data_IF_785222458436
#
_entry.id   IF_785222458436
#
_cell.length_a   1.000
_cell.length_b   1.000
_cell.length_c   1.000
_cell.angle_alpha   90.00
_cell.angle_beta   90.00
_cell.angle_gamma   90.00
#
_symmetry.space_group_name_H-M   'P 1'
#
loop_
_entity.id
_entity.type
_entity.pdbx_description
1 polymer ?
#
# COMPACT_ATOMS: atom_id res chain seq x y z
N UNK A 1 -14.61 12.20 -35.48
CA UNK A 1 -14.16 11.27 -34.03
C UNK A 1 -12.60 10.81 -34.04
N UNK A 2 -12.08 12.16 -33.37
CA UNK A 2 -10.92 11.60 -33.47
C UNK A 2 -10.74 11.19 -32.04
N UNK A 3 -10.22 9.76 -31.90
CA UNK A 3 -10.19 9.42 -30.96
C UNK A 3 -8.55 9.65 -30.14
N UNK A 4 -8.54 10.45 -29.54
CA UNK A 4 -7.43 10.10 -28.52
C UNK A 4 -7.13 9.18 -27.97
N UNK A 5 -5.97 8.26 -28.43
CA UNK A 5 -5.74 7.15 -27.63
C UNK A 5 -4.90 7.58 -26.34
N UNK A 6 -5.74 8.19 -25.66
CA UNK A 6 -5.50 8.75 -24.17
C UNK A 6 -4.61 6.76 -23.52
N UNK A 7 -3.96 6.58 -24.27
CA UNK A 7 -2.94 5.20 -23.71
C UNK A 7 -2.83 5.67 -22.28
N UNK A 8 -3.58 5.40 -21.21
CA UNK A 8 -3.91 6.00 -19.77
C UNK A 8 -2.29 4.81 -19.23
N UNK A 9 -0.89 4.99 -19.22
CA UNK A 9 0.03 4.18 -18.58
C UNK A 9 -0.15 3.58 -17.73
N UNK A 10 0.51 2.50 -17.49
CA UNK A 10 0.19 1.79 -16.06
C UNK A 10 1.26 2.01 -15.48
N UNK A 11 0.41 1.81 -14.25
CA UNK A 11 1.06 2.77 -13.11
C UNK A 11 2.52 1.82 -12.58
N UNK A 12 3.62 2.74 -12.20
CA UNK A 12 4.65 2.08 -11.72
C UNK A 12 4.51 1.37 -10.27
N UNK A 13 4.72 0.27 -9.91
CA UNK A 13 4.50 -0.38 -9.57
C UNK A 13 6.25 -0.53 -8.42
N UNK A 14 6.01 -0.04 -6.52
CA UNK A 14 6.52 -1.29 -6.46
C UNK A 14 6.16 -1.26 -4.61
N UNK A 15 7.23 -2.42 -3.84
CA UNK A 15 7.43 -3.14 -3.12
C UNK A 15 6.79 -2.26 -1.99
N UNK A 16 5.61 -2.55 -1.32
CA UNK A 16 5.00 -2.27 0.11
C UNK A 16 5.28 -3.61 0.99
N UNK A 17 5.71 -3.29 2.20
CA UNK A 17 6.14 -3.68 3.70
C UNK A 17 5.56 -3.15 4.89
N UNK A 18 4.71 -3.66 5.69
CA UNK A 18 5.14 -2.88 7.12
C UNK A 18 4.94 -4.31 8.43
N UNK A 19 5.73 -4.16 9.00
CA UNK A 19 5.48 -5.06 10.72
C UNK A 19 4.39 -4.28 11.29
N UNK A 20 3.34 -4.66 12.05
CA UNK A 20 3.16 -4.36 12.60
C UNK A 20 3.16 -5.32 14.40
N UNK A 21 3.51 -4.57 15.56
CA UNK A 21 3.58 -4.79 16.85
C UNK A 21 2.74 -4.00 17.74
N UNK A 22 2.20 -4.95 18.95
CA UNK A 22 1.63 -4.09 20.29
C UNK A 22 1.98 -2.51 20.35
N UNK A 23 1.58 -1.09 19.84
CA UNK A 23 2.02 -0.08 20.18
C UNK A 23 2.55 0.51 19.50
N UNK A 24 2.86 0.13 18.09
CA UNK A 24 3.08 0.39 16.70
C UNK A 24 1.86 0.58 15.85
N UNK A 25 2.39 1.64 14.55
CA UNK A 25 1.72 1.77 13.63
C UNK A 25 2.29 1.65 12.39
N UNK A 26 2.13 1.46 11.62
CA UNK A 26 3.01 1.57 10.27
C UNK A 26 1.58 2.68 9.58
N UNK A 27 2.36 3.32 9.16
CA UNK A 27 1.91 5.05 8.10
C UNK A 27 1.99 4.70 6.56
N UNK A 28 1.16 4.67 5.37
CA UNK A 28 1.10 4.95 4.12
C UNK A 28 0.90 6.33 4.36
N UNK A 29 1.73 6.89 3.71
CA UNK A 29 1.29 8.52 3.49
C UNK A 29 2.33 8.76 2.33
N UNK A 30 3.03 9.14 1.54
CA UNK A 30 3.59 9.23 0.33
C UNK A 30 3.85 10.77 0.58
N UNK A 31 4.36 11.39 -0.38
CA UNK A 31 5.18 13.17 0.20
C UNK A 31 4.02 13.39 -0.85
N UNK A 32 3.49 14.89 -0.35
CA UNK A 32 2.30 15.86 -0.90
C UNK A 32 2.81 16.10 -2.38
N UNK A 33 3.18 14.91 -3.86
CA UNK A 33 3.56 15.27 -5.05
C UNK A 33 1.91 15.75 -5.99
N UNK A 34 1.90 15.59 -6.99
CA UNK A 34 1.05 16.11 -8.15
C UNK A 34 0.91 14.80 -8.06
N UNK A 35 1.56 13.27 -8.11
CA UNK A 35 1.25 12.49 -8.58
C UNK A 35 0.19 11.40 -7.12
N UNK A 36 -0.87 10.78 -8.33
CA UNK A 36 -1.83 9.92 -8.07
C UNK A 36 -1.21 8.64 -7.22
N UNK A 37 -1.34 8.61 -5.86
CA UNK A 37 -0.63 6.93 -5.01
C UNK A 37 -1.42 6.30 -4.31
N UNK A 38 -1.68 5.36 -4.82
CA UNK A 38 -2.60 3.94 -4.20
C UNK A 38 -1.45 2.54 -3.48
N UNK A 39 -2.13 2.37 -2.44
CA UNK A 39 -1.68 1.00 -1.67
C UNK A 39 -2.33 -0.02 -1.75
N UNK A 40 -1.93 -1.47 -2.79
CA UNK A 40 -2.80 -2.38 -2.98
C UNK A 40 -2.21 -3.46 -1.69
N UNK A 41 -3.04 -3.78 -0.67
CA UNK A 41 -2.23 -4.42 -0.17
C UNK A 41 -2.38 -6.27 -0.78
N UNK A 42 -1.95 -6.83 -0.84
CA UNK A 42 -1.61 -8.57 -0.71
C UNK A 42 -1.72 -9.08 0.02
N UNK A 43 -1.17 -9.40 1.13
CA UNK A 43 -1.21 -10.19 2.01
C UNK A 43 -0.81 -9.73 3.15
N UNK A 44 -1.64 -10.26 4.23
CA UNK A 44 -0.89 -10.30 5.97
C UNK A 44 -0.90 -11.92 6.04
N UNK A 45 0.50 -11.68 7.03
CA UNK A 45 0.73 -13.26 7.32
C UNK A 45 1.35 -13.09 9.07
N UNK A 46 1.59 -14.19 10.51
CA UNK A 46 2.35 -14.11 11.27
C UNK A 46 2.93 -15.16 11.29
N UNK A 47 4.15 -14.67 11.80
CA UNK A 47 4.46 -16.47 12.46
C UNK A 47 4.44 -17.40 13.28
N UNK A 48 4.41 -18.49 13.19
CA UNK A 48 4.64 -19.77 13.74
C UNK A 48 4.88 -19.38 15.39
N UNK A 49 5.82 -18.82 15.63
CA UNK A 49 6.82 -18.29 16.88
C UNK A 49 5.63 -17.46 17.07
N UNK A 50 5.32 -16.48 16.70
CA UNK A 50 4.27 -15.79 17.40
C UNK A 50 2.98 -16.46 18.47
N UNK A 51 2.92 -15.58 19.43
CA UNK A 51 2.37 -15.76 20.24
C UNK A 51 0.48 -16.79 20.12
N UNK A 52 0.10 -17.97 20.55
CA UNK A 52 -1.07 -18.34 19.73
C UNK A 52 -2.09 -17.32 20.13
N UNK A 53 -2.25 -15.97 20.12
CA UNK A 53 -3.52 -15.63 19.87
C UNK A 53 -4.45 -14.81 18.83
N UNK A 54 -5.45 -14.46 18.83
CA UNK A 54 -5.92 -13.59 17.77
C UNK A 54 -5.60 -12.22 17.39
N UNK A 55 -4.74 -12.09 16.42
CA UNK A 55 -3.95 -10.82 16.08
C UNK A 55 -4.83 -9.82 14.79
N UNK A 56 -5.63 -8.58 15.24
CA UNK A 56 -6.71 -8.52 14.64
C UNK A 56 -6.06 -7.27 14.04
N UNK A 57 -5.61 -6.80 12.76
CA UNK A 57 -5.15 -5.46 12.00
C UNK A 57 -6.52 -4.57 11.56
N UNK A 58 -6.32 -3.40 12.75
CA UNK A 58 -7.29 -2.65 12.09
C UNK A 58 -6.97 -1.55 10.75
N UNK A 59 -7.16 -1.16 10.06
CA UNK A 59 -6.64 0.16 8.86
C UNK A 59 -7.53 1.36 9.65
N UNK A 60 -7.08 2.33 9.57
CA UNK A 60 -7.64 3.75 9.11
C UNK A 60 -7.66 4.62 8.40
N UNK A 61 -8.49 5.46 7.69
CA UNK A 61 -8.07 6.07 6.25
C UNK A 61 -9.69 7.10 6.54
N UNK A 62 -9.39 7.94 4.99
CA UNK A 62 -10.04 8.77 4.89
C UNK A 62 -11.48 8.24 3.79
N UNK A 63 -12.93 8.86 4.07
CA UNK A 63 -13.74 8.46 3.14
C UNK A 63 -14.32 9.70 1.77
N UNK A 64 -14.62 9.54 1.25
CA UNK A 64 -15.17 10.55 0.27
C UNK A 64 -15.63 12.37 0.79
N UNK A 65 -15.73 12.29 2.07
CA UNK A 65 -15.84 13.43 2.78
C UNK A 65 -14.83 13.85 3.48
N UNK A 66 -14.11 12.86 3.39
CA UNK A 66 -12.64 13.32 4.18
C UNK A 66 -12.80 12.90 5.54
N UNK A 67 -13.94 12.40 5.89
CA UNK A 67 -13.99 11.54 7.76
C UNK A 67 -12.80 10.44 7.47
N UNK A 68 -12.69 10.60 9.23
CA UNK A 68 -11.74 9.25 9.81
C UNK A 68 -12.50 8.39 9.46
N UNK A 69 -12.15 7.06 8.54
CA UNK A 69 -13.20 6.09 9.07
C UNK A 69 -12.14 4.32 9.35
N UNK A 70 -12.74 3.74 10.50
CA UNK A 70 -11.33 2.46 10.87
C UNK A 70 -12.64 1.61 10.27
N UNK A 71 -11.71 0.52 9.70
CA UNK A 71 -12.54 -0.57 9.71
C UNK A 71 -10.78 -1.99 10.01
N UNK A 72 -12.09 -3.23 10.41
CA UNK A 72 -11.14 -4.16 10.76
C UNK A 72 -10.50 -4.64 9.39
N UNK A 73 -9.38 -4.92 8.85
CA UNK A 73 -8.76 -5.17 7.80
C UNK A 73 -8.77 -7.13 7.87
N UNK A 74 -8.62 -7.83 8.80
CA UNK A 74 -7.85 -9.12 8.98
C UNK A 74 -7.38 -9.58 10.32
N UNK A 75 -8.22 -10.74 10.22
CA UNK A 75 -7.81 -11.51 12.01
C UNK A 75 -6.94 -12.85 11.44
N UNK A 76 -6.01 -12.89 12.12
CA UNK A 76 -5.11 -14.03 12.08
C UNK A 76 -5.05 -15.18 13.26
N UNK A 77 -4.35 -16.03 13.16
CA UNK A 77 -4.04 -16.76 14.51
C UNK A 77 -2.71 -17.86 14.34
N UNK A 78 -1.47 -17.67 14.79
CA UNK A 78 -0.28 -18.95 14.27
C UNK A 78 -1.04 -20.21 13.84
N UNK A 79 -1.67 -20.52 14.81
CA UNK A 79 -2.32 -22.44 14.50
C UNK A 79 -2.99 -22.51 13.86
N UNK A 80 -3.66 -21.50 13.31
CA UNK A 80 -5.47 -22.00 12.49
C UNK A 80 -5.30 -21.37 11.54
N UNK A 81 -5.00 -19.85 11.02
CA UNK A 81 -4.89 -19.09 10.20
C UNK A 81 -3.85 -18.05 10.25
N UNK A 82 -2.64 -18.63 9.87
CA UNK A 82 -1.14 -17.88 10.09
C UNK A 82 -1.24 -16.60 8.98
N UNK A 83 -1.81 -17.27 7.70
CA UNK A 83 -1.85 -16.00 6.55
C UNK A 83 -3.62 -16.14 6.28
N UNK A 84 -3.37 -14.96 5.44
CA UNK A 84 -4.65 -14.60 4.72
C UNK A 84 -4.48 -13.56 3.36
N UNK A 85 -4.49 -13.97 2.08
CA UNK A 85 -4.62 -13.04 1.22
C UNK A 85 -5.90 -12.07 1.03
N UNK A 86 -5.26 -10.80 0.95
CA UNK A 86 -6.18 -9.77 0.55
C UNK A 86 -6.75 -9.53 -1.12
N UNK A 87 -5.91 -10.19 -1.67
CA UNK A 87 -6.44 -10.22 -3.38
C UNK A 87 -5.78 -8.79 -3.74
N UNK A 88 -5.20 -7.97 -3.55
CA UNK A 88 -4.99 -6.51 -3.83
C UNK A 88 -6.25 -5.42 -3.58
N UNK A 89 -6.39 -5.37 -1.68
CA UNK A 89 -7.23 -4.29 -0.87
C UNK A 89 -6.60 -3.06 -1.63
N UNK A 90 -7.11 -2.70 -2.69
CA UNK A 90 -6.58 -1.14 -2.75
C UNK A 90 -6.80 -0.19 -1.88
N UNK A 91 -6.19 0.93 -1.41
CA UNK A 91 -6.19 2.13 -0.17
C UNK A 91 -5.57 3.49 -0.75
N UNK A 92 -6.82 4.39 -0.28
CA UNK A 92 -6.03 5.80 -1.24
C UNK A 92 -5.70 6.22 0.54
N UNK A 93 -4.11 6.86 0.09
CA UNK A 93 -3.48 7.64 1.56
C UNK A 93 -4.29 8.89 1.57
N UNK A 94 -4.02 9.07 2.96
CA UNK A 94 -3.32 8.47 4.24
C UNK A 94 -3.85 6.81 4.45
N UNK A 95 -3.37 6.72 4.79
CA UNK A 95 -3.33 5.18 5.68
C UNK A 95 -2.71 5.50 6.85
N UNK A 96 -3.33 4.50 7.99
CA UNK A 96 -2.63 3.81 9.23
C UNK A 96 -3.23 2.42 9.46
N UNK A 97 -2.10 1.77 9.87
CA UNK A 97 -2.37 0.14 10.03
C UNK A 97 -1.70 0.55 11.52
N UNK A 98 -3.06 -0.60 12.42
CA UNK A 98 -1.88 -0.80 13.90
C UNK A 98 -2.74 -2.24 14.11
N UNK A 99 -2.30 -2.80 15.22
CA UNK A 99 -2.58 -4.09 15.57
C UNK A 99 -4.14 -3.35 16.68
N UNK A 100 -5.25 -4.01 16.99
CA UNK A 100 -6.47 -3.89 17.61
C UNK A 100 -6.31 -4.80 18.31
N UNK A 101 -5.91 -6.17 18.46
CA UNK A 101 -5.80 -6.68 19.62
C UNK A 101 -4.55 -7.89 18.90
N UNK A 102 -3.91 -8.77 19.62
CA UNK A 102 -3.30 -9.36 19.50
C UNK A 102 -1.33 -8.55 19.68
N UNK A 103 0.01 -9.48 20.27
CA UNK A 103 1.17 -9.67 20.37
C UNK A 103 1.95 -8.64 19.31
N UNK A 104 1.36 -9.51 18.26
CA UNK A 104 2.75 -9.44 16.93
C UNK A 104 3.92 -9.99 17.09
N UNK A 105 4.39 -10.47 16.05
CA UNK A 105 4.73 -9.40 14.81
C UNK A 105 3.48 -9.66 13.87
N UNK A 106 2.97 -8.97 13.09
CA UNK A 106 2.02 -9.57 12.15
C UNK A 106 2.89 -7.94 10.62
N UNK A 107 3.05 -9.23 9.51
CA UNK A 107 3.34 -8.59 8.18
C UNK A 107 2.50 -8.22 7.48
N UNK A 108 2.33 -7.27 7.04
CA UNK A 108 1.59 -6.25 5.40
C UNK A 108 2.85 -6.60 4.76
N UNK A 109 2.05 -7.28 3.11
CA UNK A 109 2.42 -6.92 2.08
C UNK A 109 1.71 -6.69 0.50
N UNK A 110 2.56 -5.47 0.23
CA UNK A 110 1.59 -5.18 -1.25
C UNK A 110 2.43 -4.52 -2.25
N UNK A 111 1.81 -3.43 -2.43
CA UNK A 111 2.37 -3.04 -3.80
C UNK A 111 1.70 -1.56 -4.14
N UNK A 112 2.88 -0.41 -3.83
CA UNK A 112 2.39 0.91 -3.62
C UNK A 112 2.59 1.24 -5.11
N UNK A 113 1.00 1.79 -5.60
CA UNK A 113 1.17 2.01 -6.85
C UNK A 113 1.38 3.25 -7.40
N UNK A 114 2.57 4.22 -8.23
CA UNK A 114 2.09 5.56 -8.96
C UNK A 114 1.55 5.49 -10.04
N UNK A 115 0.51 6.44 -10.14
CA UNK A 115 -0.20 6.63 -11.48
C UNK A 115 0.22 7.75 -11.99
N UNK A 116 1.14 7.29 -13.33
CA UNK A 116 1.71 8.74 -14.50
C UNK A 116 0.56 9.11 -15.06
N UNK A 117 0.87 10.70 -16.07
CA UNK A 117 0.25 11.31 -16.52
C UNK A 117 1.01 10.87 -17.68
N UNK A 118 0.34 10.78 -19.00
CA UNK A 118 1.05 11.09 -20.63
C UNK A 118 2.06 11.83 -20.68
N UNK A 119 3.49 11.18 -20.54
CA UNK A 119 4.16 12.26 -20.55
C UNK A 119 5.48 12.92 -19.66
N UNK A 120 5.06 11.77 -18.52
CA UNK A 120 5.84 11.58 -17.23
C UNK A 120 6.78 10.09 -17.13
N UNK A 121 7.86 10.04 -17.92
CA UNK A 121 8.68 8.82 -17.92
C UNK A 121 9.90 9.17 -16.95
N UNK A 122 10.09 8.36 -16.17
CA UNK A 122 11.33 8.60 -15.75
C UNK A 122 12.26 8.45 -16.77
N UNK A 123 12.02 7.46 -17.90
CA UNK A 123 13.43 7.19 -18.78
C UNK A 123 13.46 8.07 -20.04
N UNK A 124 12.70 9.62 -19.83
CA UNK A 124 13.17 11.19 -20.69
C UNK A 124 14.36 11.40 -19.13
N UNK A 125 15.45 11.08 -19.02
CA UNK A 125 16.70 11.48 -18.19
C UNK A 125 17.68 11.44 -19.26
N UNK A 126 17.35 12.60 -19.89
CA UNK A 126 18.51 13.70 -20.38
C UNK A 126 19.92 12.93 -21.24
N UNK A 127 19.69 12.24 -22.13
CA UNK A 127 20.60 12.08 -23.44
C UNK A 127 20.90 12.86 -24.30
N UNK A 128 20.50 14.40 -23.72
CA UNK A 128 21.27 15.33 -25.14
C UNK A 128 22.31 14.92 -25.22
N UNK A 129 23.34 14.41 -25.71
CA UNK A 129 24.65 14.67 -26.50
C UNK A 129 24.28 14.95 -27.89
N UNK A 130 24.25 16.31 -27.92
CA UNK A 130 24.98 16.79 -29.17
C UNK A 130 25.54 17.46 -29.11
N UNK A 131 27.25 17.47 -29.39
CA UNK A 131 28.69 18.07 -29.77
C UNK A 131 27.93 19.02 -30.74
N UNK A 132 28.54 20.39 -30.67
CA UNK A 132 29.05 21.48 -31.99
C UNK A 132 29.28 22.62 -31.59
N UNK A 133 30.47 23.31 -31.16
CA UNK A 133 31.67 24.00 -31.55
C UNK A 133 32.77 23.96 -30.52
#
# INVERSE_FOLDING_TARGET
>A
MNGVNDEQMAPQTFLYGCVLESGKEGHFNPEDDELEHQLDLRMACVDPSTKDELHTVEVEGRDSEGQVVKATLVTLKPSTLPSVCLGGFTITPPAVFRLKAGSGPVHLSGQHLIMMETGQSFDESDDEEEEEE
#
